data_IF_811327032110
#
_entry.id   IF_811327032110
#
_cell.length_a   1.000
_cell.length_b   1.000
_cell.length_c   1.000
_cell.angle_alpha   90.00
_cell.angle_beta   90.00
_cell.angle_gamma   90.00
#
_symmetry.space_group_name_H-M   'P 1'
#
loop_
_entity.id
_entity.type
_entity.pdbx_description
1 polymer ?
#
# COMPACT_ATOMS: atom_id res chain seq x y z
N UNK A 1 17.92 -9.54 24.36
CA UNK A 1 17.58 -9.67 22.81
C UNK A 1 16.00 -10.39 22.71
N UNK A 2 15.10 -11.00 23.58
CA UNK A 2 14.23 -11.71 23.22
C UNK A 2 12.95 -10.17 23.33
N UNK A 3 13.27 -9.54 24.11
CA UNK A 3 11.84 -8.15 24.32
C UNK A 3 12.49 -7.21 23.18
N UNK A 4 13.70 -6.75 22.61
CA UNK A 4 13.71 -6.21 21.25
C UNK A 4 13.30 -6.95 19.97
N UNK A 5 13.35 -8.25 19.78
CA UNK A 5 12.93 -9.00 18.72
C UNK A 5 11.31 -8.85 18.66
N UNK A 6 10.48 -9.25 19.74
CA UNK A 6 9.42 -9.05 20.13
C UNK A 6 8.38 -7.79 19.81
N UNK A 7 9.73 -6.50 20.23
CA UNK A 7 8.97 -5.30 19.73
C UNK A 7 9.37 -4.82 18.45
N UNK A 8 10.30 -5.29 17.64
CA UNK A 8 9.84 -5.34 15.87
C UNK A 8 8.98 -5.95 15.39
N UNK A 9 8.84 -6.67 15.73
CA UNK A 9 7.73 -7.64 15.30
C UNK A 9 6.05 -7.20 15.26
N UNK A 10 5.90 -6.68 16.66
CA UNK A 10 4.60 -6.11 16.82
C UNK A 10 4.56 -4.20 15.73
N UNK A 11 5.38 -4.16 15.55
CA UNK A 11 5.92 -2.96 14.85
C UNK A 11 5.16 -3.22 13.92
N UNK A 12 5.57 -4.38 12.80
CA UNK A 12 5.82 -4.71 11.74
C UNK A 12 4.18 -5.09 11.65
N UNK A 13 3.75 -5.75 12.31
CA UNK A 13 2.39 -6.26 12.34
C UNK A 13 1.22 -4.77 12.35
N UNK A 14 1.77 -4.01 13.38
CA UNK A 14 1.14 -3.13 13.39
C UNK A 14 0.51 -1.87 11.94
N UNK A 15 2.06 -1.51 10.86
CA UNK A 15 2.37 -1.51 9.98
C UNK A 15 1.71 -2.01 8.78
N UNK A 16 1.65 -3.43 8.86
CA UNK A 16 1.14 -4.07 7.98
C UNK A 16 -0.57 -4.16 7.94
N UNK A 17 -1.02 -4.44 9.70
CA UNK A 17 -2.48 -4.08 9.52
C UNK A 17 -3.11 -2.43 8.95
N UNK A 18 -2.50 -1.48 9.74
CA UNK A 18 -2.56 -0.15 9.19
C UNK A 18 -2.73 0.02 7.40
N UNK A 19 -1.80 -0.68 6.49
CA UNK A 19 -1.77 -0.90 5.01
C UNK A 19 -2.86 -1.89 4.79
N UNK A 20 -3.05 -3.09 5.40
CA UNK A 20 -4.54 -3.87 4.81
C UNK A 20 -5.84 -3.21 5.28
N UNK A 21 -5.90 -2.19 6.18
CA UNK A 21 -6.92 -1.22 6.71
C UNK A 21 -7.21 -0.65 5.48
N UNK A 22 -6.46 0.28 5.24
CA UNK A 22 -6.35 0.98 3.89
C UNK A 22 -6.54 0.36 2.74
N UNK A 23 -6.28 -0.77 2.60
CA UNK A 23 -6.69 -1.55 1.21
C UNK A 23 -8.20 -2.02 1.07
N UNK A 24 -8.76 -2.41 2.23
CA UNK A 24 -10.13 -2.10 2.67
C UNK A 24 -10.81 -1.24 2.28
N UNK A 25 -10.85 0.21 2.15
CA UNK A 25 -11.33 1.21 2.25
C UNK A 25 -11.95 0.84 0.75
N UNK A 26 -11.08 1.17 0.05
CA UNK A 26 -11.69 1.07 -1.73
C UNK A 26 -12.35 0.30 -1.57
N UNK A 27 -13.30 -1.13 -1.20
CA UNK A 27 -13.63 -1.49 -1.30
C UNK A 27 -15.39 -1.72 -1.39
N UNK A 28 -15.45 -0.45 -0.80
CA UNK A 28 -17.01 0.79 -0.77
C UNK A 28 -17.40 1.12 -1.75
N UNK A 29 -16.04 1.69 -2.90
CA UNK A 29 -16.04 1.54 -3.93
C UNK A 29 -16.87 1.05 -5.42
N UNK A 30 -17.00 -0.26 -5.03
CA UNK A 30 -17.36 -1.46 -5.67
C UNK A 30 -18.81 -1.56 -5.38
N UNK A 31 -19.15 -1.11 -4.60
CA UNK A 31 -20.78 -1.10 -3.91
C UNK A 31 -21.89 -0.85 -4.80
N UNK A 32 -21.98 0.16 -5.54
CA UNK A 32 -22.73 0.20 -6.73
C UNK A 32 -22.83 -0.36 -7.78
N UNK A 33 -23.81 -1.52 -7.79
CA UNK A 33 -23.90 -1.94 -9.29
C UNK A 33 -25.03 -1.24 -10.33
N UNK A 34 -24.67 -1.13 -11.11
CA UNK A 34 -25.34 -0.57 -12.75
C UNK A 34 -25.69 -1.79 -13.19
N UNK A 35 -27.79 -1.65 -13.58
CA UNK A 35 -28.46 -2.14 -14.28
C UNK A 35 -28.94 -1.66 -15.16
N UNK A 36 -27.80 -2.01 -16.52
CA UNK A 36 -28.44 -1.34 -17.60
C UNK A 36 -29.58 -1.12 -18.31
N UNK A 37 -30.22 -2.44 -18.33
CA UNK A 37 -31.40 -2.57 -18.87
C UNK A 37 -32.81 -2.19 -17.95
N UNK A 38 -32.84 -1.60 -17.12
CA UNK A 38 -33.21 -0.46 -16.11
C UNK A 38 -32.97 0.68 -16.07
N UNK A 39 -31.80 1.41 -16.52
CA UNK A 39 -31.08 2.28 -16.03
C UNK A 39 -30.93 2.81 -14.83
N UNK A 40 -30.73 1.84 -13.56
CA UNK A 40 -30.99 1.93 -12.24
C UNK A 40 -29.34 1.89 -11.59
N UNK A 41 -29.12 2.20 -10.57
CA UNK A 41 -28.23 1.68 -9.64
C UNK A 41 -28.89 0.85 -8.26
N UNK A 42 -27.84 -0.51 -7.71
CA UNK A 42 -28.26 -0.64 -6.84
C UNK A 42 -27.16 -0.80 -6.04
N UNK A 43 -27.15 -1.57 -5.03
CA UNK A 43 -26.03 -2.28 -4.08
C UNK A 43 -25.69 -3.67 -3.26
N UNK A 44 -24.43 -3.87 -3.72
CA UNK A 44 -24.25 -5.03 -3.24
C UNK A 44 -23.85 -5.20 -2.05
N UNK A 45 -25.61 -5.23 -1.13
CA UNK A 45 -25.39 -6.01 -0.02
C UNK A 45 -24.47 -6.55 0.91
N UNK A 46 -24.01 -7.29 0.18
CA UNK A 46 -23.04 -9.16 0.42
C UNK A 46 -21.57 -8.19 0.45
N UNK A 47 -21.27 -7.77 -0.49
CA UNK A 47 -20.05 -6.50 -0.47
C UNK A 47 -19.84 -5.63 0.58
N UNK A 48 -21.25 -4.78 0.83
CA UNK A 48 -20.98 -3.90 1.76
C UNK A 48 -20.77 -4.24 3.29
N UNK A 49 -21.80 -5.60 3.82
CA UNK A 49 -21.50 -6.20 5.00
C UNK A 49 -20.29 -6.30 5.24
N UNK A 50 -19.61 -7.41 4.19
CA UNK A 50 -17.97 -7.94 4.34
C UNK A 50 -17.06 -6.86 4.67
N UNK A 51 -17.12 -5.79 3.53
CA UNK A 51 -16.22 -4.33 4.15
C UNK A 51 -16.53 -3.84 5.39
N UNK A 52 -17.73 -3.40 5.91
CA UNK A 52 -18.01 -2.71 7.15
C UNK A 52 -17.43 -3.78 8.28
N UNK A 53 -17.41 -5.45 7.58
CA UNK A 53 -16.96 -6.28 9.00
C UNK A 53 -15.75 -6.12 9.09
N UNK A 54 -14.95 -6.27 8.04
CA UNK A 54 -13.68 -6.81 8.03
C UNK A 54 -12.66 -4.99 8.45
N UNK A 55 -13.29 -4.13 8.06
CA UNK A 55 -12.74 -2.83 8.64
C UNK A 55 -13.12 -2.51 10.47
N UNK A 56 -14.31 -3.05 10.68
CA UNK A 56 -14.69 -2.62 11.86
C UNK A 56 -13.69 -3.48 12.94
N UNK A 57 -13.32 -4.58 12.24
CA UNK A 57 -12.38 -5.60 12.74
C UNK A 57 -10.90 -5.17 12.81
N UNK A 58 -10.66 -4.78 12.06
CA UNK A 58 -8.80 -3.84 11.94
C UNK A 58 -8.85 -2.51 12.75
N UNK A 59 -9.67 -1.79 12.86
CA UNK A 59 -10.44 -0.79 13.80
C UNK A 59 -10.14 -1.06 15.22
N UNK A 60 -10.78 -2.25 15.37
CA UNK A 60 -11.12 -2.47 17.00
C UNK A 60 -9.57 -2.89 17.45
N UNK A 61 -8.71 -3.86 16.24
CA UNK A 61 -7.39 -3.99 16.62
C UNK A 61 -6.48 -3.01 16.93
N UNK A 62 -6.58 -1.98 15.75
CA UNK A 62 -5.86 -0.54 16.56
C UNK A 62 -5.86 0.20 17.70
N UNK A 63 -7.36 0.04 17.65
CA UNK A 63 -7.95 0.73 19.23
C UNK A 63 -7.58 -0.06 20.28
N UNK A 64 -7.26 -0.81 20.48
CA UNK A 64 -6.70 -1.75 21.39
C UNK A 64 -4.93 -1.43 21.07
N UNK A 65 -4.51 -1.68 20.81
CA UNK A 65 -3.31 -1.43 20.56
C UNK A 65 -3.28 0.60 21.28
N UNK A 66 -3.82 1.13 20.48
CA UNK A 66 -3.58 2.63 21.04
C UNK A 66 -3.78 2.68 22.13
N UNK A 67 -5.44 2.27 23.07
CA UNK A 67 -5.76 2.18 24.29
C UNK A 67 -4.32 1.85 25.42
N UNK A 68 -3.52 0.76 24.80
CA UNK A 68 -2.35 0.05 26.10
C UNK A 68 -1.02 1.25 25.33
N UNK A 69 -1.13 1.45 24.48
CA UNK A 69 -0.11 2.92 24.45
C UNK A 69 -0.27 4.13 25.51
N UNK A 70 -1.74 4.37 25.41
CA UNK A 70 -2.11 5.33 25.82
C UNK A 70 -1.54 5.13 27.46
N UNK A 71 -2.46 3.81 28.31
CA UNK A 71 -1.85 3.78 29.58
C UNK A 71 -0.41 3.79 29.89
N UNK A 72 0.20 2.99 28.78
CA UNK A 72 1.67 2.98 29.04
C UNK A 72 2.23 4.25 29.46
N UNK A 73 2.10 5.28 28.25
CA UNK A 73 2.29 6.43 28.23
C UNK A 73 2.28 7.34 29.83
N UNK A 74 0.78 7.15 29.83
CA UNK A 74 0.62 7.67 31.41
C UNK A 74 1.05 7.06 32.54
N UNK A 75 1.04 5.90 32.32
CA UNK A 75 1.94 5.33 33.90
C UNK A 75 3.62 5.91 33.53
N UNK A 76 4.51 5.93 32.76
CA UNK A 76 5.61 6.10 32.91
C UNK A 76 5.69 7.88 32.81
N UNK A 77 4.78 8.59 32.61
CA UNK A 77 4.45 10.05 33.15
C UNK A 77 4.19 10.36 34.43
N UNK A 78 3.86 9.35 34.87
CA UNK A 78 3.68 9.19 36.56
C UNK A 78 4.73 8.78 37.32
N UNK A 79 5.83 8.43 36.88
CA UNK A 79 7.28 7.34 37.57
C UNK A 79 7.86 8.35 37.27
N UNK A 80 7.74 9.30 36.34
CA UNK A 80 8.99 10.19 35.96
C UNK A 80 8.85 11.56 36.02
N UNK A 81 8.95 11.67 37.67
CA UNK A 81 9.11 13.42 38.29
C UNK A 81 10.70 14.61 37.27
N UNK A 82 10.86 13.79 36.83
CA UNK A 82 12.71 14.00 36.67
C UNK A 82 13.11 14.49 34.96
N UNK A 83 13.01 15.43 34.50
CA UNK A 83 14.20 15.33 33.04
C UNK A 83 13.87 14.48 32.02
N UNK A 84 12.95 14.55 31.14
CA UNK A 84 13.45 15.15 29.71
C UNK A 84 12.89 15.98 29.01
N UNK A 85 13.25 17.20 28.42
CA UNK A 85 12.75 18.36 27.03
C UNK A 85 12.36 17.53 25.76
N UNK A 86 11.68 16.42 25.55
CA UNK A 86 11.37 16.57 24.24
C UNK A 86 10.09 15.95 23.44
N UNK A 87 9.29 16.63 24.61
CA UNK A 87 7.78 16.31 24.78
C UNK A 87 7.23 16.93 23.57
N UNK A 88 7.27 16.30 22.68
CA UNK A 88 6.30 16.79 21.38
C UNK A 88 4.95 16.19 21.69
N UNK A 89 4.06 17.15 21.32
CA UNK A 89 2.63 17.32 22.06
C UNK A 89 1.69 15.93 22.09
N UNK A 90 1.96 15.64 23.10
CA UNK A 90 1.04 13.88 23.13
C UNK A 90 -0.45 14.46 22.43
N UNK A 91 -0.98 15.22 22.78
CA UNK A 91 -2.09 15.59 22.72
C UNK A 91 -2.48 15.58 20.73
N UNK A 92 -1.76 16.44 20.12
CA UNK A 92 -1.86 16.48 18.80
C UNK A 92 -2.10 15.00 17.89
N UNK A 93 -0.59 14.54 18.17
CA UNK A 93 -0.71 12.79 17.66
C UNK A 93 -2.23 12.00 18.23
N UNK A 94 -2.78 12.04 19.42
CA UNK A 94 -3.97 11.61 19.83
C UNK A 94 -4.87 12.16 18.78
N UNK A 95 -4.95 13.31 18.46
CA UNK A 95 -6.27 13.71 17.71
C UNK A 95 -6.02 13.03 16.45
N UNK A 96 -4.87 13.20 15.62
CA UNK A 96 -4.58 12.52 14.59
C UNK A 96 -5.07 11.02 14.38
N UNK A 97 -4.49 10.07 15.68
CA UNK A 97 -4.30 8.86 15.41
C UNK A 97 -6.63 8.74 15.81
N UNK A 98 -7.29 9.57 16.64
CA UNK A 98 -8.62 9.67 16.38
C UNK A 98 -9.38 9.47 15.24
N UNK A 99 -9.27 11.00 14.32
CA UNK A 99 -9.33 10.84 13.27
C UNK A 99 -9.26 10.27 12.03
N UNK A 100 -7.91 9.08 12.30
CA UNK A 100 -7.90 8.31 11.10
C UNK A 100 -9.01 6.73 11.81
N UNK A 101 -9.00 6.67 12.49
CA UNK A 101 -9.93 5.64 13.08
C UNK A 101 -11.40 5.88 13.00
N UNK A 102 -11.75 6.88 12.73
CA UNK A 102 -13.47 7.05 12.10
C UNK A 102 -13.51 6.50 11.18
N UNK A 103 -14.93 6.05 10.89
CA UNK A 103 -15.79 5.35 9.88
C UNK A 103 -16.18 6.10 8.73
N UNK A 104 -15.32 6.83 8.37
CA UNK A 104 -15.76 8.21 7.22
C UNK A 104 -16.10 7.64 6.15
N UNK A 105 -15.07 6.94 5.36
CA UNK A 105 -14.94 6.25 3.90
C UNK A 105 -17.19 5.69 3.79
N UNK A 106 -17.45 4.88 4.95
CA UNK A 106 -18.70 3.90 4.99
C UNK A 106 -19.77 5.19 4.86
N UNK A 107 -19.64 6.41 5.69
CA UNK A 107 -20.71 7.31 5.54
C UNK A 107 -20.76 8.17 4.54
N UNK A 108 -19.39 8.66 3.91
CA UNK A 108 -19.19 9.26 3.07
C UNK A 108 -20.15 8.39 2.04
N UNK A 109 -19.81 7.06 1.19
CA UNK A 109 -20.02 6.59 0.67
C UNK A 109 -21.57 5.91 0.31
N UNK A 110 -22.48 5.83 1.57
CA UNK A 110 -23.71 5.63 1.94
C UNK A 110 -24.31 6.75 1.16
N UNK A 111 -23.95 8.26 1.58
CA UNK A 111 -24.34 9.77 1.15
C UNK A 111 -24.10 9.41 -0.29
N UNK A 112 -23.19 9.48 -0.91
CA UNK A 112 -22.46 9.26 -2.40
C UNK A 112 -23.57 8.58 -3.16
N UNK A 113 -23.74 6.94 -2.62
CA UNK A 113 -24.95 6.42 -3.34
C UNK A 113 -26.40 6.86 -2.75
N UNK A 114 -26.49 7.03 -2.16
CA UNK A 114 -28.20 7.81 -1.81
C UNK A 114 -28.47 9.02 -2.97
N UNK A 115 -27.40 10.21 -3.16
CA UNK A 115 -27.20 11.05 -3.87
C UNK A 115 -27.71 10.42 -5.45
N UNK A 116 -26.73 9.55 -5.90
CA UNK A 116 -26.86 9.08 -6.68
C UNK A 116 -28.32 8.34 -7.52
N UNK A 117 -29.05 7.55 -6.57
CA UNK A 117 -30.11 6.95 -6.79
C UNK A 117 -31.11 7.87 -6.96
N UNK A 118 -31.15 9.07 -6.15
CA UNK A 118 -31.97 10.67 -6.01
C UNK A 118 -31.92 10.75 -7.36
N UNK A 119 -31.11 10.83 -7.95
CA UNK A 119 -30.84 10.97 -9.68
C UNK A 119 -30.91 12.90 -9.17
N UNK A 120 -30.01 13.22 -7.94
CA UNK A 120 -29.72 14.34 -7.46
C UNK A 120 -28.14 14.62 -7.81
N UNK A 121 -27.27 14.95 -8.65
CA UNK A 121 -26.20 15.15 -9.07
C UNK A 121 -26.11 16.57 -9.02
N UNK A 122 -25.96 16.70 -7.20
CA UNK A 122 -25.84 18.36 -6.30
C UNK A 122 -24.36 18.81 -6.26
N UNK A 123 -23.91 19.36 -6.31
CA UNK A 123 -22.82 20.14 -5.13
C UNK A 123 -22.04 19.08 -4.04
N UNK A 124 -23.13 18.63 -3.69
CA UNK A 124 -22.52 18.00 -2.63
C UNK A 124 -22.17 16.26 -3.17
N UNK A 125 -21.98 16.05 -4.05
CA UNK A 125 -21.71 14.54 -4.48
C UNK A 125 -19.96 15.18 -4.55
N UNK A 126 -19.41 16.16 -5.53
CA UNK A 126 -18.33 16.68 -5.68
C UNK A 126 -18.11 16.99 -4.40
N UNK A 127 -18.53 17.97 -3.29
CA UNK A 127 -17.47 17.77 -1.85
C UNK A 127 -17.61 16.78 -1.51
N UNK A 128 -18.17 15.56 -1.45
CA UNK A 128 -18.09 14.48 -0.71
C UNK A 128 -17.38 13.05 -1.54
N UNK A 129 -17.01 13.49 -2.72
CA UNK A 129 -15.28 13.24 -3.25
C UNK A 129 -14.33 13.73 -2.82
N UNK A 130 -14.48 15.18 -3.20
CA UNK A 130 -13.06 15.42 -2.38
C UNK A 130 -12.48 15.44 -0.97
N UNK A 131 -13.64 15.04 -0.02
CA UNK A 131 -13.97 15.35 1.13
C UNK A 131 -13.39 13.66 1.42
N UNK A 132 -13.96 12.40 0.62
CA UNK A 132 -12.70 11.12 0.15
C UNK A 132 -11.63 10.95 -0.30
N UNK A 133 -11.32 12.32 -0.80
CA UNK A 133 -9.62 12.00 -1.63
C UNK A 133 -8.91 12.24 -0.12
N UNK A 134 -9.37 13.62 0.47
CA UNK A 134 -8.61 14.82 1.63
C UNK A 134 -8.44 13.45 3.16
N UNK A 135 -9.51 12.21 3.20
CA UNK A 135 -9.53 11.62 4.03
C UNK A 135 -7.97 10.26 3.55
N UNK A 136 -7.73 10.18 2.54
CA UNK A 136 -6.78 9.13 2.48
C UNK A 136 -5.66 9.59 2.71
N UNK A 137 -5.45 11.16 2.47
CA UNK A 137 -3.92 11.88 2.77
C UNK A 137 -3.51 11.72 4.30
N UNK A 138 -4.27 11.42 5.40
CA UNK A 138 -3.82 11.19 6.85
C UNK A 138 -3.78 9.96 7.03
N UNK A 139 -4.43 9.10 6.59
CA UNK A 139 -4.51 7.34 6.42
C UNK A 139 -2.47 7.32 5.75
N UNK A 140 -2.28 7.40 4.50
CA UNK A 140 -1.12 7.23 4.07
C UNK A 140 -0.05 8.27 4.97
N UNK A 141 -0.53 9.00 5.25
CA UNK A 141 0.71 9.99 6.31
C UNK A 141 0.96 8.83 7.36
N UNK A 142 0.19 8.49 8.13
CA UNK A 142 -0.33 7.46 9.05
C UNK A 142 0.93 6.24 8.82
N UNK A 143 0.38 5.98 7.64
CA UNK A 143 1.47 4.38 7.03
C UNK A 143 3.16 5.19 7.02
N UNK A 144 2.91 6.20 5.92
CA UNK A 144 4.56 6.63 6.39
C UNK A 144 5.52 6.97 7.18
N UNK A 145 4.70 7.65 8.21
CA UNK A 145 5.27 7.65 9.62
C UNK A 145 5.88 6.59 10.17
N UNK A 146 5.19 5.22 10.02
CA UNK A 146 5.06 4.13 10.78
C UNK A 146 6.15 3.14 10.07
N UNK A 147 6.23 3.46 8.69
CA UNK A 147 7.27 3.09 8.06
C UNK A 147 8.52 3.47 8.36
N UNK A 148 8.94 5.35 8.80
CA UNK A 148 10.08 5.81 9.17
C UNK A 148 10.21 5.56 10.43
N UNK A 149 9.30 4.98 11.57
CA UNK A 149 9.95 4.45 13.10
C UNK A 149 10.23 2.38 12.57
N UNK A 150 9.71 2.41 11.48
CA UNK A 150 10.35 1.14 11.25
C UNK A 150 11.95 0.87 10.70
N UNK A 151 11.82 2.35 9.88
CA UNK A 151 13.08 2.31 9.24
C UNK A 151 14.37 2.21 10.55
N UNK A 152 13.73 2.98 11.25
CA UNK A 152 14.97 2.93 12.67
C UNK A 152 15.60 1.45 13.15
N UNK A 153 14.91 0.22 12.96
CA UNK A 153 15.22 -0.64 13.08
C UNK A 153 16.32 -1.42 11.90
N UNK A 154 17.59 -1.26 12.56
CA UNK A 154 18.64 -1.85 11.80
C UNK A 154 18.53 -3.30 11.44
N UNK A 155 17.82 -4.22 12.26
CA UNK A 155 17.74 -5.67 11.95
C UNK A 155 16.40 -6.30 10.95
N UNK A 156 15.28 -5.33 10.82
CA UNK A 156 14.28 -5.70 9.49
C UNK A 156 15.47 -6.32 8.26
N UNK A 157 14.99 -7.24 8.07
CA UNK A 157 16.10 -8.43 6.79
C UNK A 157 15.38 -7.16 5.67
N UNK A 158 15.80 -6.78 4.63
CA UNK A 158 15.99 -6.05 3.30
C UNK A 158 15.07 -6.92 2.14
N UNK A 159 14.43 -7.94 2.33
CA UNK A 159 13.58 -8.72 1.57
C UNK A 159 12.08 -8.09 2.09
N UNK A 160 12.43 -7.98 3.58
CA UNK A 160 10.68 -7.68 4.29
C UNK A 160 10.66 -5.91 4.01
N UNK A 161 11.49 -5.29 4.06
CA UNK A 161 11.26 -3.81 3.07
C UNK A 161 10.86 -3.65 2.07
N UNK A 162 11.93 -4.53 1.10
CA UNK A 162 11.50 -4.39 -0.39
C UNK A 162 10.08 -4.99 -0.58
N UNK A 163 9.45 -5.76 -0.25
CA UNK A 163 8.39 -6.14 -0.08
C UNK A 163 7.13 -5.49 -0.06
N UNK A 164 7.46 -4.62 1.34
CA UNK A 164 6.30 -3.79 1.72
C UNK A 164 6.87 -2.42 0.91
N UNK A 165 7.59 -2.35 0.10
CA UNK A 165 7.78 -0.97 -0.49
C UNK A 165 6.57 -1.19 -1.99
N UNK A 166 6.92 -2.46 -2.13
CA UNK A 166 6.45 -3.38 -3.44
C UNK A 166 4.77 -3.30 -3.12
N UNK A 167 4.00 -3.68 -2.19
CA UNK A 167 3.34 -3.73 -1.64
C UNK A 167 2.67 -2.65 -1.59
N UNK A 168 3.10 -1.13 -1.25
CA UNK A 168 2.52 -0.01 -1.41
C UNK A 168 2.27 0.43 -2.70
N UNK A 169 2.79 0.27 -3.62
CA UNK A 169 2.65 0.40 -5.28
C UNK A 169 1.90 -0.16 -5.71
N UNK A 170 1.49 -1.03 -5.40
CA UNK A 170 0.08 -1.89 -5.87
C UNK A 170 -1.20 -1.44 -5.17
N UNK A 171 -0.56 -1.47 -3.72
CA UNK A 171 -2.03 -0.54 -3.62
C UNK A 171 -2.34 0.67 -3.78
N UNK A 172 -1.68 1.48 -4.25
CA UNK A 172 -1.53 3.20 -4.68
C UNK A 172 -2.59 2.32 -6.25
N UNK A 173 -1.74 1.64 -6.65
CA UNK A 173 -2.18 1.20 -8.36
C UNK A 173 -4.00 0.16 -7.91
N UNK A 174 -4.25 -0.14 -6.44
CA UNK A 174 -5.67 -0.50 -6.34
C UNK A 174 -6.77 0.69 -5.99
N UNK A 175 -5.81 1.73 -4.88
CA UNK A 175 -6.87 2.32 -4.66
C UNK A 175 -7.31 3.57 -6.29
N UNK A 176 -6.04 3.73 -7.10
CA UNK A 176 -6.26 4.79 -7.98
C UNK A 176 -7.63 4.03 -9.17
N UNK A 177 -7.10 2.30 -9.16
CA UNK A 177 -8.15 1.40 -10.15
C UNK A 177 -10.01 1.53 -9.39
N UNK A 178 -9.81 1.97 -8.39
CA UNK A 178 -11.14 1.72 -7.59
C UNK A 178 -11.91 3.22 -7.46
N UNK A 179 -11.04 4.20 -7.31
CA UNK A 179 -12.01 5.73 -7.61
C UNK A 179 -11.98 5.49 -9.19
N UNK A 180 -11.27 5.05 -10.14
CA UNK A 180 -11.47 5.26 -11.04
C UNK A 180 -12.83 4.23 -11.79
N UNK A 181 -13.32 2.95 -10.92
CA UNK A 181 -14.34 2.55 -10.84
C UNK A 181 -15.70 3.01 -10.73
N UNK A 182 -15.47 3.92 -9.04
CA UNK A 182 -16.41 4.83 -8.56
C UNK A 182 -16.97 5.79 -9.63
N UNK A 183 -15.63 6.80 -9.65
CA UNK A 183 -15.53 7.90 -10.87
C UNK A 183 -17.34 7.49 -12.45
N UNK A 184 -16.26 6.39 -12.87
CA UNK A 184 -17.37 5.78 -13.65
C UNK A 184 -18.30 5.53 -13.57
N UNK A 185 -18.83 4.87 -12.89
CA UNK A 185 -20.38 5.32 -12.30
C UNK A 185 -20.64 6.24 -11.86
N UNK A 186 -20.23 7.58 -11.63
CA UNK A 186 -20.50 8.98 -11.57
C UNK A 186 -20.96 9.21 -12.60
N UNK A 187 -20.27 9.10 -13.44
CA UNK A 187 -19.67 9.47 -14.74
C UNK A 187 -21.28 9.14 -15.60
N UNK A 188 -21.47 7.70 -15.69
CA UNK A 188 -22.63 7.51 -16.17
C UNK A 188 -24.29 7.81 -15.45
N UNK A 189 -24.06 7.73 -14.53
CA UNK A 189 -24.95 8.55 -13.84
C UNK A 189 -25.52 10.19 -14.22
N UNK A 190 -24.38 10.90 -14.37
CA UNK A 190 -24.15 11.93 -14.91
C UNK A 190 -24.58 11.87 -16.52
N UNK A 191 -24.52 10.97 -17.51
CA UNK A 191 -24.56 11.51 -18.21
C UNK A 191 -26.57 10.66 -18.24
N UNK A 192 -27.06 9.72 -17.48
CA UNK A 192 -28.45 9.48 -17.34
C UNK A 192 -29.12 10.80 -16.60
N UNK A 193 -28.37 11.60 -16.21
CA UNK A 193 -29.05 12.71 -15.57
C UNK A 193 -29.03 13.80 -16.88
N UNK A 194 -28.22 13.94 -17.41
CA UNK A 194 -28.23 14.84 -18.43
C UNK A 194 -29.14 14.72 -19.41
N UNK A 195 -29.51 13.23 -20.19
CA UNK A 195 -30.30 12.64 -20.78
C UNK A 195 -32.07 12.61 -20.61
N UNK A 196 -31.87 12.83 -19.15
CA UNK A 196 -33.40 13.12 -18.25
C UNK A 196 -33.69 14.11 -18.61
N UNK A 197 -32.44 15.27 -18.25
CA UNK A 197 -33.03 16.64 -17.99
C UNK A 197 -33.34 17.30 -19.57
N UNK A 198 -32.47 16.68 -20.86
CA UNK A 198 -33.37 17.11 -21.79
C UNK A 198 -34.52 16.74 -22.59
N UNK A 199 -35.28 15.81 -21.62
CA UNK A 199 -36.83 15.29 -22.03
C UNK A 199 -37.48 16.03 -20.83
N UNK A 200 -37.42 17.00 -20.15
CA UNK A 200 -38.50 17.60 -19.37
C UNK A 200 -38.35 17.20 -17.92
N UNK A 201 -37.21 16.94 -17.19
CA UNK A 201 -36.59 16.78 -16.18
C UNK A 201 -36.78 15.20 -15.22
N UNK A 202 -36.03 15.36 -14.54
CA UNK A 202 -35.69 14.09 -13.47
C UNK A 202 -36.52 13.81 -12.47
N UNK A 203 -37.49 12.33 -12.38
CA UNK A 203 -38.11 12.19 -10.96
C UNK A 203 -36.69 11.86 -10.06
N UNK A 204 -37.32 12.31 -8.90
CA UNK A 204 -36.54 11.91 -7.61
C UNK A 204 -36.67 10.80 -7.51
N UNK A 205 -35.07 9.84 -7.26
CA UNK A 205 -35.18 8.43 -7.26
C UNK A 205 -35.37 7.47 -8.72
N UNK A 206 -35.52 8.50 -9.90
CA UNK A 206 -35.18 7.96 -11.32
C UNK A 206 -34.15 6.74 -11.38
N UNK A 207 -32.97 6.47 -10.99
CA UNK A 207 -32.16 5.96 -10.71
C UNK A 207 -32.02 4.63 -9.61
N UNK A 208 -33.39 4.89 -8.79
CA UNK A 208 -33.26 3.84 -8.04
C UNK A 208 -33.89 2.46 -8.62
N UNK A 209 -33.27 1.30 -8.17
CA UNK A 209 -33.95 0.21 -8.67
C UNK A 209 -35.00 -0.50 -8.19
N UNK A 210 -35.78 0.13 -7.08
CA UNK A 210 -36.58 0.17 -5.79
C UNK A 210 -37.73 0.71 -6.97
N UNK A 211 -37.49 1.66 -7.93
CA UNK A 211 -38.62 2.16 -8.88
C UNK A 211 -38.52 1.95 -10.08
N UNK A 212 -39.31 1.81 -11.04
CA UNK A 212 -39.73 1.94 -12.27
C UNK A 212 -39.55 3.07 -12.72
N UNK A 213 -38.00 3.27 -13.44
CA UNK A 213 -37.74 4.27 -14.19
C UNK A 213 -38.39 4.47 -15.20
N UNK A 214 -39.27 5.71 -16.17
CA UNK A 214 -40.13 5.69 -17.72
C UNK A 214 -39.09 5.41 -18.55
N UNK A 215 -39.30 6.46 -19.45
CA UNK A 215 -38.82 6.49 -21.03
C UNK A 215 -37.48 5.94 -21.30
N UNK A 216 -36.97 5.22 -21.33
CA UNK A 216 -35.50 4.33 -21.42
C UNK A 216 -34.66 4.42 -22.58
N UNK A 217 -35.60 4.68 -23.63
CA UNK A 217 -34.86 5.05 -25.09
C UNK A 217 -34.52 6.11 -25.22
N UNK A 218 -34.59 7.06 -24.35
CA UNK A 218 -33.53 8.42 -24.40
C UNK A 218 -32.40 7.70 -23.56
N UNK A 219 -32.55 7.29 -22.57
CA UNK A 219 -31.67 7.54 -21.85
C UNK A 219 -30.12 6.20 -22.90
N UNK A 220 -30.67 5.45 -23.47
CA UNK A 220 -30.23 4.40 -24.52
C UNK A 220 -29.19 5.52 -25.14
N UNK A 221 -30.03 6.10 -26.23
CA UNK A 221 -29.70 6.90 -27.64
C UNK A 221 -28.68 8.19 -26.88
N UNK A 222 -28.80 8.83 -25.90
CA UNK A 222 -28.10 9.63 -25.04
C UNK A 222 -25.83 9.12 -24.37
N UNK A 223 -26.49 8.24 -24.22
CA UNK A 223 -25.83 7.39 -22.96
C UNK A 223 -25.02 6.17 -23.81
N UNK A 224 -25.78 6.20 -25.36
CA UNK A 224 -24.68 5.11 -25.81
C UNK A 224 -23.02 4.86 -25.86
N UNK A 225 -22.73 3.91 -25.76
CA UNK A 225 -21.22 3.29 -25.95
C UNK A 225 -20.89 3.28 -27.58
N UNK A 226 -21.61 3.01 -28.24
CA UNK A 226 -20.98 3.81 -30.16
C UNK A 226 -21.06 4.98 -30.13
N UNK A 227 -19.97 5.18 -30.49
CA UNK A 227 -18.93 6.82 -30.92
C UNK A 227 -19.53 7.12 -31.87
N UNK A 228 -20.49 6.60 -33.29
CA UNK A 228 -20.62 6.67 -34.68
C UNK A 228 -21.92 7.99 -34.60
N UNK A 229 -22.27 8.83 -33.71
CA UNK A 229 -22.90 9.78 -33.22
C UNK A 229 -22.42 11.00 -32.98
N UNK A 230 -22.64 11.78 -33.89
CA UNK A 230 -21.79 13.12 -32.95
C UNK A 230 -22.29 13.94 -31.67
N UNK A 231 -23.75 13.20 -31.29
CA UNK A 231 -24.56 13.60 -30.44
C UNK A 231 -24.26 12.85 -29.25
N UNK A 232 -23.35 12.21 -29.37
CA UNK A 232 -23.19 10.86 -27.68
C UNK A 232 -22.22 11.75 -26.76
N UNK A 233 -22.65 11.09 -26.01
CA UNK A 233 -21.99 11.83 -24.43
C UNK A 233 -20.44 11.25 -24.19
N UNK A 234 -19.49 12.22 -24.15
CA UNK A 234 -18.01 11.74 -24.09
C UNK A 234 -17.49 11.11 -22.57
N UNK A 235 -17.47 9.88 -22.79
CA UNK A 235 -16.98 9.44 -21.50
C UNK A 235 -15.54 9.51 -20.97
N UNK A 236 -14.62 9.68 -22.31
CA UNK A 236 -13.30 9.80 -21.78
C UNK A 236 -12.38 8.65 -20.96
N UNK A 237 -11.68 8.71 -20.22
CA UNK A 237 -11.14 7.48 -19.44
C UNK A 237 -11.47 6.70 -18.87
N UNK A 238 -13.08 6.91 -18.79
CA UNK A 238 -14.34 6.02 -17.95
C UNK A 238 -14.74 5.30 -19.23
N UNK A 239 -14.54 5.72 -20.30
CA UNK A 239 -15.24 4.93 -21.66
C UNK A 239 -14.78 3.12 -21.67
N UNK A 240 -13.90 2.78 -20.92
CA UNK A 240 -13.02 1.54 -20.92
C UNK A 240 -14.04 0.60 -19.94
N UNK A 241 -14.15 1.30 -18.92
CA UNK A 241 -15.38 0.84 -17.91
C UNK A 241 -16.45 0.43 -18.45
N UNK A 242 -17.35 1.55 -19.27
CA UNK A 242 -18.29 0.80 -19.83
C UNK A 242 -18.27 -0.40 -20.77
N UNK A 243 -17.09 -0.35 -21.79
CA UNK A 243 -17.28 -1.31 -22.68
C UNK A 243 -16.40 -2.43 -22.10
N UNK A 244 -15.87 -2.83 -21.10
CA UNK A 244 -15.90 -4.13 -20.60
C UNK A 244 -17.12 -4.74 -19.63
N UNK A 245 -18.35 -4.13 -19.54
CA UNK A 245 -19.23 -4.28 -18.72
C UNK A 245 -19.21 -4.78 -17.01
N UNK A 246 -17.73 -4.04 -16.86
CA UNK A 246 -17.39 -4.01 -15.41
C UNK A 246 -18.38 -3.32 -14.26
N UNK A 247 -18.89 -2.21 -14.64
CA UNK A 247 -19.86 -1.79 -14.12
C UNK A 247 -21.36 -2.64 -13.48
N UNK A 248 -21.59 -3.27 -14.55
CA UNK A 248 -22.71 -4.69 -14.66
C UNK A 248 -22.52 -5.40 -13.74
N UNK A 249 -21.20 -5.83 -14.18
CA UNK A 249 -20.58 -6.87 -12.63
C UNK A 249 -21.37 -7.09 -11.97
N UNK A 250 -21.50 -8.08 -11.05
CA UNK A 250 -21.86 -8.41 -9.67
C UNK A 250 -20.74 -9.53 -9.25
N UNK A 251 -19.47 -9.91 -9.66
CA UNK A 251 -18.48 -10.45 -9.42
C UNK A 251 -17.44 -9.93 -8.95
N UNK A 252 -17.69 -9.57 -7.69
CA UNK A 252 -16.28 -8.98 -7.05
C UNK A 252 -14.74 -8.84 -6.82
N UNK A 253 -14.19 -9.70 -7.20
CA UNK A 253 -13.55 -10.80 -7.82
C UNK A 253 -13.16 -9.82 -8.83
N UNK A 254 -13.91 -10.22 -9.94
CA UNK A 254 -13.25 -9.41 -11.01
C UNK A 254 -13.35 -8.14 -11.93
N UNK A 255 -13.98 -7.53 -10.65
CA UNK A 255 -14.64 -6.01 -10.17
C UNK A 255 -13.15 -5.13 -9.94
N UNK A 256 -12.13 -6.02 -8.64
CA UNK A 256 -11.58 -5.77 -8.09
C UNK A 256 -9.68 -5.75 -8.49
N UNK A 257 -9.94 -7.00 -9.53
CA UNK A 257 -8.44 -7.53 -10.51
C UNK A 257 -8.81 -6.30 -11.31
N UNK A 258 -9.92 -6.46 -11.87
CA UNK A 258 -9.36 -5.58 -13.18
C UNK A 258 -9.64 -4.14 -13.18
N UNK A 259 -9.61 -3.22 -12.06
CA UNK A 259 -9.95 -1.85 -11.68
C UNK A 259 -8.41 -1.75 -11.35
N UNK A 260 -8.09 -2.88 -10.37
CA UNK A 260 -6.76 -2.82 -9.76
C UNK A 260 -5.59 -2.66 -11.21
N UNK A 261 -6.15 -3.73 -12.22
CA UNK A 261 -5.07 -3.77 -13.16
C UNK A 261 -4.79 -2.36 -13.89
N UNK A 262 -6.04 -1.79 -14.13
CA UNK A 262 -6.28 -1.00 -14.66
C UNK A 262 -5.29 0.65 -13.91
N UNK A 263 -5.79 0.86 -12.31
CA UNK A 263 -4.44 1.41 -11.89
C UNK A 263 -3.57 0.98 -12.08
N UNK A 264 -2.96 -0.09 -11.87
CA UNK A 264 -1.27 -0.07 -11.78
C UNK A 264 -0.88 -0.05 -13.16
N UNK A 265 -1.41 -0.54 -14.53
CA UNK A 265 -0.74 0.11 -15.47
C UNK A 265 -0.69 1.33 -15.60
N UNK A 266 -1.88 2.35 -15.15
CA UNK A 266 -1.31 3.88 -15.24
C UNK A 266 -0.55 4.28 -14.78
N UNK A 267 -0.41 4.15 -13.32
CA UNK A 267 1.07 4.67 -12.67
C UNK A 267 2.14 4.42 -13.22
N UNK A 268 2.04 3.09 -13.42
CA UNK A 268 3.64 2.20 -14.12
C UNK A 268 3.65 2.75 -15.35
N UNK A 269 2.66 4.28 -15.83
CA UNK A 269 2.91 4.17 -17.25
C UNK A 269 2.98 5.97 -17.08
N UNK A 270 2.99 6.41 -15.75
CA UNK A 270 2.32 7.81 -15.44
C UNK A 270 1.38 8.46 -16.38
N UNK A 271 0.10 7.93 -16.42
CA UNK A 271 -0.63 8.01 -16.90
C UNK A 271 -0.82 8.26 -18.27
N UNK A 272 0.22 8.19 -19.41
CA UNK A 272 0.78 8.40 -20.90
C UNK A 272 -0.21 8.13 -21.70
N UNK A 273 -0.80 7.10 -21.43
CA UNK A 273 -2.52 6.45 -22.10
C UNK A 273 -3.28 6.85 -21.73
N UNK A 274 -3.94 7.87 -20.85
CA UNK A 274 -5.50 8.22 -20.82
C UNK A 274 -5.24 9.78 -21.32
N UNK A 275 -6.74 9.09 -22.22
CA UNK A 275 -6.97 9.53 -23.20
C UNK A 275 -8.91 10.89 -22.77
N UNK A 276 -8.23 11.84 -21.79
CA UNK A 276 -9.32 12.66 -21.09
C UNK A 276 -10.41 13.24 -22.37
N UNK A 277 -11.65 13.25 -21.86
CA UNK A 277 -12.44 14.71 -22.42
C UNK A 277 -12.33 16.05 -22.05
N UNK A 278 -12.73 17.09 -22.40
CA UNK A 278 -13.39 18.06 -21.90
C UNK A 278 -13.56 18.33 -20.30
N UNK A 279 -14.12 17.70 -19.62
CA UNK A 279 -14.12 17.30 -18.60
C UNK A 279 -13.35 18.00 -17.12
N UNK A 280 -13.43 18.90 -16.18
CA UNK A 280 -12.51 19.51 -15.46
C UNK A 280 -11.97 18.41 -14.90
N UNK A 281 -13.06 17.45 -13.78
CA UNK A 281 -12.56 17.07 -12.82
C UNK A 281 -12.18 15.43 -13.28
N UNK A 282 -12.12 14.93 -14.57
CA UNK A 282 -11.65 13.70 -14.82
C UNK A 282 -10.20 14.07 -15.70
N UNK A 283 -10.01 15.51 -16.00
CA UNK A 283 -8.55 15.78 -16.48
C UNK A 283 -7.87 16.09 -14.97
N UNK A 284 -8.30 16.51 -13.61
CA UNK A 284 -8.06 16.41 -12.23
C UNK A 284 -7.42 15.52 -11.68
N UNK A 285 -8.51 14.20 -12.34
CA UNK A 285 -7.98 13.05 -11.76
C UNK A 285 -6.81 12.15 -12.65
N UNK A 286 -6.63 12.62 -13.95
CA UNK A 286 -5.58 12.02 -14.90
C UNK A 286 -4.53 12.44 -14.61
N UNK A 287 -4.67 14.22 -14.19
CA UNK A 287 -3.40 14.88 -13.60
C UNK A 287 -2.48 14.23 -12.59
N UNK A 288 -3.30 13.99 -11.41
CA UNK A 288 -2.94 13.34 -10.01
C UNK A 288 -2.57 12.07 -10.48
N UNK A 289 -3.33 11.17 -11.04
CA UNK A 289 -2.88 10.06 -11.68
C UNK A 289 -1.60 9.94 -12.16
N UNK A 290 -1.04 10.81 -12.72
CA UNK A 290 0.16 11.23 -13.39
C UNK A 290 1.43 11.55 -12.34
N UNK A 291 0.80 12.40 -11.53
CA UNK A 291 2.08 13.02 -10.51
C UNK A 291 2.00 11.44 -9.50
N UNK A 292 0.91 10.93 -9.12
CA UNK A 292 0.70 10.34 -7.79
C UNK A 292 1.96 8.88 -8.47
N UNK A 293 1.63 8.66 -9.77
CA UNK A 293 2.34 7.30 -10.50
C UNK A 293 3.68 7.56 -10.76
N UNK A 294 4.43 8.69 -10.82
CA UNK A 294 5.76 9.40 -11.34
C UNK A 294 6.60 9.44 -9.74
N UNK A 295 5.71 9.94 -8.37
CA UNK A 295 6.52 9.83 -7.20
C UNK A 295 6.37 8.34 -7.08
N UNK A 296 5.36 7.71 -6.89
CA UNK A 296 5.73 5.90 -6.08
C UNK A 296 6.54 4.90 -6.84
N UNK A 297 6.87 5.58 -8.70
CA UNK A 297 7.58 4.70 -9.15
C UNK A 297 8.87 5.38 -8.49
N UNK A 298 9.36 6.92 -8.58
CA UNK A 298 10.71 6.95 -7.85
C UNK A 298 10.79 6.93 -6.89
N UNK A 299 10.10 6.64 -5.60
CA UNK A 299 9.94 6.06 -4.31
C UNK A 299 10.12 4.27 -4.55
N UNK A 300 9.49 3.70 -5.18
CA UNK A 300 10.03 2.33 -5.37
C UNK A 300 11.40 2.26 -5.70
N UNK A 301 11.50 2.75 -7.04
CA UNK A 301 13.27 2.91 -7.44
C UNK A 301 14.25 3.14 -6.89
N UNK A 302 13.96 3.73 -5.92
CA UNK A 302 15.30 4.95 -5.13
C UNK A 302 15.54 3.50 -3.86
N UNK A 303 14.11 2.93 -3.15
CA UNK A 303 14.43 2.17 -2.19
C UNK A 303 14.71 0.77 -3.01
N UNK A 304 14.36 0.69 -4.25
CA UNK A 304 15.34 -1.03 -5.15
C UNK A 304 16.34 -0.71 -5.08
N UNK A 305 17.36 0.09 -5.50
CA UNK A 305 18.81 0.44 -5.85
C UNK A 305 19.43 0.72 -4.58
N UNK A 306 18.71 1.30 -3.34
CA UNK A 306 19.72 1.39 -1.90
C UNK A 306 19.92 -0.15 -1.54
N UNK A 307 18.54 -1.12 -1.42
CA UNK A 307 18.81 -2.33 -1.28
C UNK A 307 19.69 -3.20 -1.97
N UNK A 308 19.61 -3.32 -3.77
CA UNK A 308 20.44 -3.98 -4.17
C UNK A 308 22.45 -3.40 -4.10
N UNK A 309 22.23 -2.50 -3.65
CA UNK A 309 23.56 -1.82 -3.42
C UNK A 309 24.40 -2.11 -2.27
N UNK A 310 22.97 -2.57 -1.02
CA UNK A 310 23.28 -3.00 0.33
C UNK A 310 23.63 -4.80 0.06
N UNK A 311 23.26 -4.75 -0.57
CA UNK A 311 23.26 -6.59 -0.67
C UNK A 311 24.45 -6.90 -1.51
N UNK A 312 24.79 -6.10 -2.28
CA UNK A 312 25.91 -6.66 -3.21
C UNK A 312 27.01 -5.92 -1.98
N UNK A 313 27.18 -5.38 -1.42
CA UNK A 313 28.50 -4.49 -0.45
C UNK A 313 28.53 -5.74 0.98
N UNK A 314 27.11 -6.27 1.50
CA UNK A 314 27.31 -7.40 2.30
C UNK A 314 27.93 -8.83 1.67
N UNK A 315 27.73 -9.15 0.41
CA UNK A 315 28.13 -10.13 -0.48
C UNK A 315 29.92 -9.86 -0.51
N UNK A 316 30.11 -8.63 -0.88
CA UNK A 316 31.80 -8.19 -1.02
C UNK A 316 32.20 -8.25 0.28
N UNK A 317 32.04 -7.82 1.76
CA UNK A 317 32.39 -8.11 2.45
C UNK A 317 32.67 -10.00 3.37
N UNK A 318 31.55 -10.37 2.97
CA UNK A 318 31.33 -11.57 3.02
C UNK A 318 32.86 -12.44 2.45
N UNK A 319 33.11 -11.78 1.11
CA UNK A 319 33.59 -12.71 0.20
C UNK A 319 35.32 -12.15 0.19
N UNK A 320 34.99 -11.32 1.33
CA UNK A 320 36.99 -10.58 1.57
C UNK A 320 36.98 -11.30 2.57
N UNK A 321 36.17 -11.29 4.09
CA UNK A 321 36.00 -12.21 5.34
C UNK A 321 36.65 -13.95 4.96
N UNK A 322 35.95 -14.23 4.38
CA UNK A 322 36.34 -15.54 3.66
C UNK A 322 37.84 -15.39 2.88
N UNK A 323 37.70 -14.84 1.93
CA UNK A 323 39.50 -14.64 1.65
C UNK A 323 40.74 -14.86 2.65
N UNK A 324 40.60 -13.40 3.61
CA UNK A 324 41.25 -12.96 4.63
C UNK A 324 41.81 -14.38 5.50
N UNK A 325 40.26 -15.02 6.22
CA UNK A 325 40.61 -16.15 6.85
C UNK A 325 41.53 -17.47 6.02
N UNK A 326 41.17 -17.39 5.13
CA UNK A 326 41.75 -18.57 3.95
C UNK A 326 43.05 -18.54 4.20
N UNK A 327 43.56 -17.00 3.73
CA UNK A 327 44.64 -16.73 3.65
C UNK A 327 45.50 -17.08 4.97
N UNK A 328 44.82 -16.63 6.27
CA UNK A 328 45.40 -16.50 7.64
C UNK A 328 45.95 -18.32 7.74
N UNK A 329 44.60 -19.24 7.29
CA UNK A 329 45.09 -20.57 7.93
C UNK A 329 46.26 -20.98 6.91
N UNK A 330 46.33 -20.02 6.22
CA UNK A 330 47.49 -21.18 5.05
C UNK A 330 49.14 -20.77 5.77
N UNK A 331 48.57 -19.52 5.57
CA UNK A 331 49.98 -19.22 6.53
C UNK A 331 50.37 -19.15 7.59
N UNK A 332 49.42 -19.65 8.93
CA UNK A 332 49.73 -20.31 9.54
C UNK A 332 50.11 -22.08 9.84
N UNK A 333 49.59 -22.54 8.70
CA UNK A 333 50.01 -24.26 8.32
C UNK A 333 51.43 -23.74 7.50
N UNK A 334 51.97 -23.24 7.10
CA UNK A 334 53.78 -22.57 6.12
C UNK A 334 53.90 -22.75 8.03
N UNK A 335 53.84 -21.94 8.40
CA UNK A 335 54.90 -21.51 9.56
C UNK A 335 55.00 -23.12 10.26
N UNK A 336 53.56 -23.84 10.78
CA UNK A 336 53.93 -24.90 12.00
C UNK A 336 54.58 -26.14 11.13
N UNK A 337 54.86 -25.97 9.64
CA UNK A 337 55.56 -26.77 8.28
C UNK A 337 57.01 -26.90 8.78
N UNK A 338 57.17 -25.76 8.55
CA UNK A 338 58.89 -24.61 8.85
C UNK A 338 58.97 -25.71 10.39
N UNK A 339 58.59 -24.63 11.36
CA UNK A 339 58.76 -25.51 12.72
C UNK A 339 58.73 -26.71 12.88
N UNK A 340 58.47 -27.27 11.77
CA UNK A 340 58.42 -28.73 12.21
C UNK A 340 59.93 -29.33 11.72
N UNK A 341 60.10 -28.62 10.31
CA UNK A 341 61.73 -28.73 9.88
C UNK A 341 62.77 -28.37 10.75
N UNK A 342 62.73 -27.35 11.65
CA UNK A 342 63.75 -26.92 12.30
C UNK A 342 64.07 -27.57 13.57
N UNK A 343 62.72 -28.44 14.03
CA UNK A 343 63.07 -29.19 14.75
C UNK A 343 63.54 -30.41 14.49
N UNK A 344 63.11 -31.08 13.81
CA UNK A 344 64.21 -32.35 13.23
C UNK A 344 65.20 -32.39 13.07
N UNK A 345 65.59 -30.99 12.37
CA UNK A 345 67.26 -31.02 12.26
C UNK A 345 68.12 -30.57 13.64
N UNK A 346 67.12 -29.93 14.20
CA UNK A 346 67.94 -29.80 15.73
C UNK A 346 68.18 -31.28 16.40
N UNK A 347 67.13 -32.34 16.62
CA UNK A 347 67.15 -33.42 16.62
C UNK A 347 68.17 -34.07 16.58
N UNK A 348 68.50 -34.04 14.47
CA UNK A 348 69.67 -34.85 14.10
C UNK A 348 71.17 -33.81 14.17
N UNK A 349 71.31 -32.93 14.91
CA UNK A 349 72.30 -32.16 15.15
C UNK A 349 72.88 -32.67 16.50
N UNK A 350 71.49 -33.03 17.78
CA UNK A 350 72.13 -33.28 18.45
C UNK A 350 72.41 -34.39 18.95
N UNK A 351 72.07 -35.75 18.01
CA UNK A 351 72.47 -37.23 17.43
C UNK A 351 73.64 -37.36 17.15
N UNK A 352 74.16 -36.29 16.32
CA UNK A 352 75.62 -36.37 16.12
C UNK A 352 76.67 -35.50 17.17
N UNK A 353 76.08 -35.13 17.91
CA UNK A 353 77.07 -34.42 19.08
C UNK A 353 77.13 -35.58 20.08
N UNK A 354 77.07 -36.77 20.51
CA UNK A 354 76.89 -37.65 21.55
C UNK A 354 78.20 -38.56 20.70
N UNK A 355 79.29 -38.70 20.58
CA UNK A 355 80.47 -38.85 20.94
C UNK A 355 81.67 -38.22 22.05
N UNK A 356 81.63 -39.10 23.05
CA UNK A 356 82.77 -39.20 23.59
C UNK A 356 83.54 -40.38 24.42
N UNK A 357 84.54 -40.91 24.07
CA UNK A 357 85.72 -41.32 24.50
C UNK A 357 85.32 -42.07 26.10
N UNK A 358 84.88 -43.54 26.27
CA UNK A 358 85.87 -44.40 26.85
C UNK A 358 86.95 -44.01 28.00
N UNK A 359 86.24 -44.01 29.62
CA UNK A 359 86.67 -44.51 30.52
C UNK A 359 85.80 -45.44 31.48
N UNK A 360 86.07 -47.09 31.78
CA UNK A 360 86.86 -47.54 32.46
C UNK A 360 87.21 -47.06 34.51
N UNK A 361 86.45 -48.13 35.02
CA UNK A 361 87.00 -48.76 36.37
C UNK A 361 86.75 -47.73 37.17
N UNK A 362 85.95 -47.49 38.64
CA UNK A 362 86.07 -49.23 39.13
C UNK A 362 85.27 -48.97 40.27
N UNK A 363 84.44 -50.43 41.27
CA UNK A 363 83.80 -50.34 42.58
C UNK A 363 82.66 -49.67 43.03
#
# INVERSE_FOLDING_TARGET
MFLFRKESWCNILLVSSRAIALSLDPLFFFVPVIHEDKKCISEDKKMWINAIFWRSFLDFIYLVHFVVKFYNNKKEGASNTASTKHQRHPRKCFMFDIIVILPIPQVLMTNALAEMKRAEYTNNVKILNIVLLIQYVPRVLQIYQSLKELEKFRNIPILIRGSFNFFLFLLGGHVAGAFWYFFSTQRLISCWRKACLHQGGCIKGSFNCDHRFGNLSALHDFCSIDSTNTSTFDFGIFLEARKSGILESTDFPKKLIYSAWWGVRNLSSYGSNLQTSAYIWENMFALGTSIFGLLLFLYLLGNLQVYMQRRASNYVEKSGEGKNQALDEAVVENILNELEQLYKQRIASKSNEKSPKKRRCCC
#
